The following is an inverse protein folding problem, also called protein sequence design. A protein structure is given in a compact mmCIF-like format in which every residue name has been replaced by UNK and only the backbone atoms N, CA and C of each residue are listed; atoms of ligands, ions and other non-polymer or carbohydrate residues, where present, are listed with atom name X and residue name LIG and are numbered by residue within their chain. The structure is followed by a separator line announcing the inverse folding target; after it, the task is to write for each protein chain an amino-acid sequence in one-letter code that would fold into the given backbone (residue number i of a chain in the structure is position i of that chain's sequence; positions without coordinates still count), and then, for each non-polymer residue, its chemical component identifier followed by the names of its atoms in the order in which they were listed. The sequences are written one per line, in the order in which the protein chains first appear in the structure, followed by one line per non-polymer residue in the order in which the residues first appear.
data_IF_088604426741
#
_entry.id   IF_088604426741
#
_cell.length_a   1.000
_cell.length_b   1.000
_cell.length_c   1.000
_cell.angle_alpha   90.00
_cell.angle_beta   90.00
_cell.angle_gamma   90.00
#
_symmetry.space_group_name_H-M   'P 1'
#
loop_
_entity.id
_entity.type
_entity.pdbx_description
1 polymer ?
#
# COMPACT_ATOMS: atom_id res chain seq x y z
N UNK A 1 -7.85 52.80 25.37
CA UNK A 1 -7.25 52.13 23.53
C UNK A 1 -6.49 51.29 24.35
N UNK A 2 -6.52 50.31 24.50
CA UNK A 2 -5.18 49.21 24.18
C UNK A 2 -4.76 49.12 23.25
N UNK A 3 -3.90 49.27 22.54
CA UNK A 3 -2.91 48.79 21.58
C UNK A 3 -2.10 47.26 22.37
N UNK A 4 -2.95 46.57 21.49
CA UNK A 4 -2.94 44.90 21.56
C UNK A 4 -1.73 44.87 20.87
N UNK A 5 -0.43 44.94 21.57
CA UNK A 5 1.05 44.43 20.67
C UNK A 5 1.27 42.99 20.13
N UNK A 6 1.29 42.96 18.57
CA UNK A 6 1.18 42.00 17.81
C UNK A 6 2.57 41.52 18.10
N UNK A 7 2.79 40.45 18.73
CA UNK A 7 4.21 39.56 18.19
C UNK A 7 4.09 39.52 17.15
N UNK A 8 4.86 40.16 16.49
CA UNK A 8 5.67 39.48 15.27
C UNK A 8 6.95 38.97 16.16
N UNK A 9 7.07 37.85 15.74
CA UNK A 9 8.02 36.79 16.12
C UNK A 9 9.17 36.88 14.59
N UNK A 10 10.03 37.86 14.82
CA UNK A 10 11.11 37.83 14.15
C UNK A 10 12.55 36.98 14.41
N UNK A 11 12.12 35.91 14.26
CA UNK A 11 13.21 34.72 14.16
C UNK A 11 13.64 34.53 12.63
N UNK A 12 14.24 35.35 11.93
CA UNK A 12 15.33 35.06 11.16
C UNK A 12 15.91 33.55 10.95
N UNK A 13 15.38 32.51 11.52
CA UNK A 13 15.81 31.17 11.64
C UNK A 13 16.75 30.70 10.10
N UNK A 14 17.79 29.79 10.40
CA UNK A 14 18.22 29.24 9.31
C UNK A 14 17.67 28.46 8.59
N UNK A 15 17.72 28.37 7.51
CA UNK A 15 17.15 27.32 6.84
C UNK A 15 17.63 25.59 7.39
N UNK A 16 18.74 25.98 8.02
CA UNK A 16 19.18 24.28 8.44
C UNK A 16 18.32 24.57 9.52
N UNK A 17 18.31 25.27 10.77
CA UNK A 17 17.70 25.47 11.89
C UNK A 17 16.51 24.71 11.66
N UNK A 18 15.41 25.60 10.79
CA UNK A 18 14.41 25.07 10.31
C UNK A 18 14.26 23.30 9.94
N UNK A 19 14.90 23.07 9.23
CA UNK A 19 14.90 21.42 8.99
C UNK A 19 14.72 20.49 10.03
N UNK A 20 16.11 20.94 11.05
CA UNK A 20 16.54 20.07 12.17
C UNK A 20 15.07 20.25 13.22
N UNK A 21 14.58 21.61 13.45
CA UNK A 21 13.03 21.49 14.20
C UNK A 21 12.04 20.98 13.48
N UNK A 22 11.34 20.57 12.34
CA UNK A 22 10.99 20.23 11.17
C UNK A 22 11.07 18.39 11.77
N UNK A 23 12.42 18.23 11.35
CA UNK A 23 12.89 17.01 11.91
C UNK A 23 12.51 16.30 13.25
N UNK A 24 13.11 17.24 14.56
CA UNK A 24 12.63 16.83 15.41
C UNK A 24 10.68 17.06 16.06
N UNK A 25 9.95 17.65 15.10
CA UNK A 25 8.49 17.66 14.84
C UNK A 25 7.92 16.31 14.53
N UNK A 26 8.40 16.01 13.39
CA UNK A 26 8.06 14.87 12.70
C UNK A 26 8.42 13.95 13.86
N UNK A 27 9.37 13.57 14.58
CA UNK A 27 10.09 12.31 15.02
C UNK A 27 8.77 12.47 16.81
N UNK A 28 8.53 13.61 17.12
CA UNK A 28 7.70 14.15 18.09
C UNK A 28 5.93 13.38 17.82
N UNK A 29 5.89 13.66 16.33
CA UNK A 29 4.26 13.41 15.86
C UNK A 29 4.10 11.37 15.91
N UNK A 30 5.31 11.43 15.66
CA UNK A 30 5.52 9.71 15.60
C UNK A 30 6.31 9.13 14.36
N UNK A 31 6.46 9.66 13.36
CA UNK A 31 7.30 9.17 12.00
C UNK A 31 8.51 8.82 12.76
N UNK A 32 9.05 7.54 11.51
CA UNK A 32 10.10 6.72 12.26
C UNK A 32 11.17 7.45 11.22
N UNK A 33 11.01 8.55 10.16
CA UNK A 33 11.73 8.90 9.24
C UNK A 33 11.35 10.52 8.65
N UNK A 34 11.86 11.18 8.67
CA UNK A 34 11.74 12.65 8.27
C UNK A 34 12.75 13.31 7.56
N UNK A 35 12.87 12.96 5.70
CA UNK A 35 13.95 13.88 5.04
C UNK A 35 13.38 14.70 4.08
N UNK A 36 14.45 15.36 3.73
CA UNK A 36 13.99 16.01 2.35
C UNK A 36 14.40 16.12 1.08
N UNK A 37 13.82 16.45 0.06
CA UNK A 37 14.10 16.32 -1.47
C UNK A 37 13.98 17.48 -1.82
N UNK A 38 14.84 17.93 -3.09
CA UNK A 38 14.85 18.90 -3.66
C UNK A 38 13.64 18.61 -4.52
N UNK A 39 12.63 20.29 -5.04
CA UNK A 39 11.29 19.65 -5.47
C UNK A 39 11.82 20.06 -6.70
N UNK A 40 12.69 18.82 -7.44
CA UNK A 40 12.49 19.18 -8.70
C UNK A 40 11.73 17.85 -9.70
N UNK A 41 12.38 18.06 -10.84
CA UNK A 41 11.27 16.51 -11.44
C UNK A 41 12.21 15.45 -11.38
N UNK A 42 10.87 14.45 -11.19
CA UNK A 42 11.70 13.23 -10.35
C UNK A 42 12.06 11.99 -11.10
N UNK A 43 13.40 11.34 -10.49
CA UNK A 43 13.75 10.82 -11.40
C UNK A 43 14.11 9.54 -12.64
N UNK A 44 12.17 9.45 -12.17
CA UNK A 44 12.07 7.97 -13.22
C UNK A 44 10.86 8.85 -13.31
N UNK A 45 10.57 9.73 -14.01
CA UNK A 45 9.73 10.28 -15.06
C UNK A 45 9.18 9.52 -16.10
N UNK A 46 10.45 9.44 -16.84
CA UNK A 46 10.20 8.39 -18.30
C UNK A 46 9.70 7.18 -18.16
N UNK A 47 10.55 6.56 -17.54
CA UNK A 47 10.16 5.11 -16.56
C UNK A 47 8.58 5.15 -16.60
N UNK A 48 8.03 6.04 -16.00
CA UNK A 48 6.39 6.03 -15.23
C UNK A 48 5.77 6.47 -16.63
N UNK A 49 6.34 6.84 -17.69
CA UNK A 49 5.43 7.59 -18.95
C UNK A 49 5.56 6.61 -20.32
N UNK A 50 6.84 5.29 -19.62
CA UNK A 50 7.05 4.06 -20.82
C UNK A 50 5.88 3.53 -20.03
N UNK A 51 5.63 3.12 -18.58
CA UNK A 51 4.85 2.46 -18.04
C UNK A 51 3.65 2.22 -18.44
N UNK A 52 3.23 3.75 -18.81
CA UNK A 52 1.74 4.06 -19.08
C UNK A 52 1.34 4.04 -20.48
N UNK A 53 2.45 4.13 -21.16
CA UNK A 53 2.42 4.06 -22.75
C UNK A 53 2.25 2.05 -22.90
N UNK A 54 2.97 0.91 -22.32
CA UNK A 54 3.04 -0.06 -22.36
C UNK A 54 1.49 -0.20 -22.00
N UNK A 55 0.32 0.34 -21.21
CA UNK A 55 -0.47 -0.45 -20.87
C UNK A 55 -0.42 -0.81 -19.43
N UNK A 56 0.70 -0.91 -18.78
CA UNK A 56 1.25 -1.88 -17.44
C UNK A 56 0.28 -1.37 -16.09
N UNK A 57 -0.46 -0.46 -16.58
CA UNK A 57 -0.88 0.30 -15.67
C UNK A 57 -2.81 0.04 -15.30
N UNK A 58 -2.76 -1.25 -16.43
CA UNK A 58 -4.07 -1.72 -16.47
C UNK A 58 -5.54 -0.55 -16.27
N UNK A 59 -6.45 -0.90 -15.55
CA UNK A 59 -7.52 0.12 -15.21
C UNK A 59 -7.17 1.03 -14.44
N UNK A 60 -6.11 1.54 -13.98
CA UNK A 60 -5.77 2.58 -12.67
C UNK A 60 -5.55 3.84 -13.67
N UNK A 61 -6.76 4.41 -14.49
CA UNK A 61 -7.15 5.22 -15.42
C UNK A 61 -6.37 6.57 -14.48
N UNK A 62 -6.46 6.97 -13.09
CA UNK A 62 -6.10 7.91 -12.60
C UNK A 62 -4.68 8.19 -12.47
N UNK A 63 -3.58 7.05 -13.11
CA UNK A 63 -1.98 7.09 -13.06
C UNK A 63 -2.29 8.22 -14.34
N UNK A 64 -2.95 7.48 -15.40
CA UNK A 64 -2.45 8.89 -17.02
C UNK A 64 -3.19 10.04 -16.77
N UNK A 65 -4.45 10.04 -15.83
CA UNK A 65 -5.20 11.62 -15.71
C UNK A 65 -4.07 12.45 -14.65
N UNK A 66 -2.91 11.45 -14.01
CA UNK A 66 -2.20 12.53 -13.05
C UNK A 66 -1.07 13.17 -13.54
N UNK A 67 -0.56 12.35 -15.03
CA UNK A 67 0.87 11.78 -15.28
C UNK A 67 1.32 13.52 -15.21
N UNK A 68 1.19 14.53 -15.96
CA UNK A 68 1.64 15.75 -15.94
C UNK A 68 1.99 15.94 -14.54
N UNK A 69 1.29 16.32 -13.26
CA UNK A 69 1.40 16.84 -12.09
C UNK A 69 2.71 15.26 -11.31
N UNK A 70 2.32 14.46 -12.17
CA UNK A 70 3.23 13.17 -11.86
C UNK A 70 4.65 13.33 -11.80
N UNK A 71 4.89 13.83 -13.31
CA UNK A 71 6.03 14.06 -13.80
C UNK A 71 6.83 15.93 -13.27
N UNK A 72 5.54 16.89 -12.60
CA UNK A 72 5.91 17.94 -12.53
C UNK A 72 5.63 18.70 -10.92
N UNK A 73 6.25 18.69 -10.05
CA UNK A 73 5.75 19.24 -8.63
C UNK A 73 5.72 20.18 -8.84
N UNK A 74 5.92 21.60 -9.91
CA UNK A 74 5.61 22.89 -10.10
C UNK A 74 3.91 22.86 -10.68
N UNK A 75 3.10 21.53 -11.29
CA UNK A 75 2.19 21.75 -11.44
C UNK A 75 0.87 21.13 -10.51
N UNK A 76 1.47 20.70 -9.10
CA UNK A 76 0.92 20.34 -7.74
C UNK A 76 1.16 21.82 -7.20
N UNK A 77 1.99 22.46 -6.48
CA UNK A 77 2.03 23.41 -6.02
C UNK A 77 3.17 24.66 -6.52
N UNK A 78 2.66 25.27 -7.56
CA UNK A 78 3.59 26.46 -8.05
C UNK A 78 4.94 27.23 -6.65
N UNK A 79 5.90 27.31 -7.47
CA UNK A 79 6.83 28.19 -6.82
C UNK A 79 7.32 27.09 -5.69
N UNK A 80 6.95 25.47 -5.49
CA UNK A 80 7.35 24.33 -4.37
C UNK A 80 9.39 24.76 -4.87
N UNK A 81 9.59 24.49 -3.41
CA UNK A 81 10.95 24.35 -3.55
C UNK A 81 11.82 23.00 -2.72
N UNK A 82 11.19 22.73 -2.11
CA UNK A 82 11.13 21.07 -1.02
C UNK A 82 10.14 20.42 -1.07
N UNK A 83 10.62 19.09 -0.58
CA UNK A 83 9.41 18.08 -0.11
C UNK A 83 9.87 17.54 0.81
N UNK A 84 9.12 17.66 1.81
CA UNK A 84 9.48 16.89 2.84
C UNK A 84 8.69 15.63 2.78
N UNK A 85 9.37 14.62 3.02
CA UNK A 85 9.22 12.86 2.88
C UNK A 85 9.11 12.38 4.38
N UNK A 86 8.15 11.75 4.52
CA UNK A 86 7.88 11.20 6.16
C UNK A 86 7.57 9.85 5.88
N UNK A 87 8.19 8.71 6.78
CA UNK A 87 8.15 7.41 6.70
C UNK A 87 7.15 6.95 7.78
N UNK A 88 6.16 6.18 8.12
CA UNK A 88 5.50 5.29 9.35
C UNK A 88 5.74 4.16 9.51
N UNK A 89 6.54 3.54 10.03
CA UNK A 89 6.01 1.66 10.48
C UNK A 89 5.03 0.89 10.50
N UNK A 90 4.40 -0.04 9.80
CA UNK A 90 3.55 -0.30 9.94
C UNK A 90 3.63 -2.28 10.69
N UNK A 91 4.87 -2.90 10.56
CA UNK A 91 5.20 -4.25 10.61
C UNK A 91 4.92 -4.72 12.15
N UNK A 92 4.14 -5.50 11.93
CA UNK A 92 3.33 -5.43 13.41
C UNK A 92 4.02 -7.47 13.94
N UNK A 93 5.57 -7.54 13.54
CA UNK A 93 5.70 -8.51 13.82
C UNK A 93 5.65 -10.00 13.09
N UNK A 94 6.69 -10.91 13.16
CA UNK A 94 6.45 -12.35 12.34
C UNK A 94 4.86 -13.00 12.84
N UNK A 95 4.47 -13.28 13.53
CA UNK A 95 3.30 -13.85 14.37
C UNK A 95 2.14 -13.82 13.57
N UNK A 96 1.63 -14.25 12.57
CA UNK A 96 0.67 -14.46 12.08
C UNK A 96 -0.26 -15.82 12.67
N UNK A 97 -1.37 -15.20 13.81
CA UNK A 97 -2.24 -16.91 14.19
C UNK A 97 -2.47 -17.44 12.99
N UNK A 98 -2.25 -18.81 13.36
CA UNK A 98 -2.77 -19.48 11.91
C UNK A 98 -3.37 -20.39 12.54
N UNK A 99 -5.05 -20.79 12.52
CA UNK A 99 -5.77 -21.79 12.12
C UNK A 99 -4.95 -23.21 11.27
N UNK A 100 -4.15 -24.13 11.70
CA UNK A 100 -4.16 -25.35 11.08
C UNK A 100 -5.55 -26.32 10.01
N UNK A 101 -6.41 -26.00 10.94
CA UNK A 101 -7.72 -27.02 10.80
C UNK A 101 -8.64 -26.67 9.59
N UNK A 102 -9.05 -24.87 9.02
CA UNK A 102 -9.81 -24.30 8.19
C UNK A 102 -9.05 -23.39 7.24
N UNK A 103 -9.59 -22.92 6.19
CA UNK A 103 -9.32 -22.29 5.33
C UNK A 103 -9.41 -20.23 5.53
N UNK A 104 -7.97 -19.92 5.87
CA UNK A 104 -8.28 -18.28 5.93
C UNK A 104 -7.16 -18.33 4.53
N UNK A 105 -7.98 -16.93 4.82
CA UNK A 105 -7.15 -15.74 4.32
C UNK A 105 -6.29 -14.93 4.19
N UNK A 106 -5.58 -14.62 3.58
CA UNK A 106 -4.57 -13.52 3.54
C UNK A 106 -4.46 -12.19 3.08
N UNK A 107 -4.67 -11.22 3.85
CA UNK A 107 -4.49 -9.68 3.83
C UNK A 107 -3.07 -8.95 3.72
N UNK A 108 -3.02 -8.19 3.24
CA UNK A 108 -1.42 -7.83 3.40
C UNK A 108 -1.54 -6.68 4.41
N UNK A 109 -0.36 -6.91 5.20
CA UNK A 109 -0.12 -6.28 6.51
C UNK A 109 -0.16 -4.69 6.63
N UNK A 110 -0.32 -4.12 5.54
CA UNK A 110 -0.65 -2.55 5.58
C UNK A 110 -2.20 -2.39 5.94
N UNK A 111 -2.71 -3.66 5.31
CA UNK A 111 -4.59 -3.00 5.51
C UNK A 111 -4.87 -3.67 6.69
N UNK A 112 -4.13 -4.17 7.56
CA UNK A 112 -4.68 -5.06 9.02
C UNK A 112 -4.99 -3.96 10.29
N UNK A 113 -5.33 -2.83 10.44
CA UNK A 113 -5.57 -2.14 11.38
C UNK A 113 -6.54 -0.78 10.79
N UNK A 114 -6.09 0.63 11.11
CA UNK A 114 -7.04 1.54 11.29
C UNK A 114 -6.28 1.96 9.50
N UNK A 115 -7.50 2.85 8.60
CA UNK A 115 -6.97 3.13 7.29
C UNK A 115 -5.95 4.46 7.19
N UNK A 116 -4.41 3.82 6.39
CA UNK A 116 -3.22 4.85 7.06
C UNK A 116 -3.17 6.25 6.31
N UNK A 117 -4.08 6.57 5.41
CA UNK A 117 -4.31 7.76 4.81
C UNK A 117 -4.88 8.59 6.59
N UNK A 118 -5.64 7.95 6.93
CA UNK A 118 -6.31 8.73 7.83
C UNK A 118 -5.74 9.22 9.21
N UNK A 119 -4.48 8.12 9.18
CA UNK A 119 -3.63 8.27 10.52
C UNK A 119 -2.61 9.24 10.12
N UNK A 120 -2.19 9.17 8.62
CA UNK A 120 -0.74 9.53 8.20
C UNK A 120 -1.41 11.51 7.90
N UNK A 121 -2.64 11.57 7.54
CA UNK A 121 -2.81 12.39 6.89
C UNK A 121 -3.21 13.37 8.41
N UNK A 122 -3.75 13.23 9.59
CA UNK A 122 -3.75 14.08 10.78
C UNK A 122 -1.92 14.27 11.37
N UNK A 123 -1.08 13.36 10.79
CA UNK A 123 -0.02 13.67 11.14
C UNK A 123 0.90 14.63 10.41
N UNK A 124 0.17 14.81 9.27
CA UNK A 124 1.09 15.86 8.20
C UNK A 124 0.58 17.00 8.91
N UNK A 125 -1.11 17.12 8.74
CA UNK A 125 -1.37 18.30 9.52
C UNK A 125 -0.67 19.34 10.33
N UNK A 126 -0.07 18.10 11.42
CA UNK A 126 0.72 19.37 12.25
C UNK A 126 2.48 19.44 11.71
N UNK A 127 2.37 19.16 10.72
CA UNK A 127 3.79 19.57 10.36
C UNK A 127 3.64 20.91 9.47
N UNK A 128 2.13 20.33 8.47
CA UNK A 128 1.53 21.16 7.69
C UNK A 128 1.67 22.98 8.65
N UNK A 129 0.97 23.11 9.40
CA UNK A 129 0.83 23.86 10.48
C UNK A 129 2.07 24.63 10.96
N UNK A 130 2.82 23.65 11.19
CA UNK A 130 4.59 24.03 11.80
C UNK A 130 5.04 25.23 10.52
N UNK A 131 4.87 24.09 9.30
CA UNK A 131 5.79 25.17 7.98
C UNK A 131 4.93 26.67 7.84
N UNK A 132 3.63 26.75 8.28
CA UNK A 132 2.85 28.05 7.67
C UNK A 132 3.50 28.89 8.73
N UNK A 133 3.83 28.51 9.89
CA UNK A 133 4.20 29.99 11.24
C UNK A 133 5.80 30.53 10.18
N UNK A 134 6.16 29.86 9.13
CA UNK A 134 7.58 29.95 8.75
C UNK A 134 7.19 31.16 7.05
N UNK A 135 5.72 30.87 6.77
CA UNK A 135 5.73 31.66 6.03
C UNK A 135 5.40 30.84 4.86
N UNK A 136 5.44 29.98 4.71
CA UNK A 136 4.97 28.46 3.45
C UNK A 136 3.91 27.81 3.38
N UNK A 137 3.83 28.32 1.72
CA UNK A 137 2.78 27.18 1.40
C UNK A 137 2.78 25.57 1.30
N UNK A 138 1.96 25.14 1.46
CA UNK A 138 2.22 23.83 1.77
C UNK A 138 0.88 22.64 0.61
N UNK A 139 1.24 21.84 0.38
CA UNK A 139 0.47 20.49 -0.34
C UNK A 139 0.98 19.29 0.22
N UNK A 140 0.21 18.63 0.68
CA UNK A 140 0.62 17.69 1.51
C UNK A 140 -0.53 16.22 0.76
N UNK A 141 0.40 15.42 0.88
CA UNK A 141 -0.24 13.71 0.07
C UNK A 141 0.00 12.53 1.26
N UNK A 142 -0.57 11.70 0.94
CA UNK A 142 -0.05 10.16 0.86
C UNK A 142 -1.37 9.58 0.30
N UNK A 143 -0.47 8.65 -0.57
CA UNK A 143 -1.07 7.54 -1.31
C UNK A 143 -1.69 8.02 -2.51
N UNK A 144 -3.11 8.94 -2.29
CA UNK A 144 -4.07 9.76 -3.04
C UNK A 144 -3.29 10.61 -4.23
N UNK A 145 -2.14 11.06 -3.72
CA UNK A 145 -2.10 11.89 -4.82
C UNK A 145 -0.80 11.70 -6.18
N UNK A 146 -0.92 12.47 -6.99
CA UNK A 146 -0.50 12.86 -8.31
C UNK A 146 0.96 12.84 -8.06
N UNK A 147 2.03 12.62 -7.24
CA UNK A 147 3.46 12.37 -7.21
C UNK A 147 3.88 11.22 -7.01
N UNK A 148 5.25 10.91 -7.26
CA UNK A 148 5.80 10.02 -7.54
C UNK A 148 6.69 9.77 -5.92
N UNK A 149 5.63 9.71 -4.98
CA UNK A 149 6.22 9.49 -4.07
C UNK A 149 7.06 8.74 -3.31
N UNK A 150 7.66 7.34 -4.05
CA UNK A 150 8.70 6.63 -3.90
C UNK A 150 10.18 6.94 -4.38
N UNK A 151 10.16 8.13 -5.64
CA UNK A 151 10.94 8.53 -6.25
C UNK A 151 11.61 9.74 -5.25
N UNK A 152 10.93 10.26 -5.01
CA UNK A 152 11.62 11.89 -3.58
C UNK A 152 11.78 10.65 -2.57
N UNK A 153 11.19 9.58 -2.21
CA UNK A 153 11.44 9.14 -1.21
C UNK A 153 12.97 8.67 -1.21
N UNK A 154 13.34 8.01 -2.23
CA UNK A 154 14.88 7.63 -2.84
C UNK A 154 15.70 8.65 -2.73
N UNK A 155 15.51 9.87 -3.13
CA UNK A 155 16.45 11.15 -3.32
C UNK A 155 16.05 11.88 -1.80
N UNK A 156 15.46 12.14 -0.92
CA UNK A 156 15.53 12.31 0.25
C UNK A 156 16.38 11.53 1.22
N UNK A 157 16.73 10.17 0.58
CA UNK A 157 17.70 8.80 1.24
C UNK A 157 16.38 8.09 2.60
N UNK A 158 15.27 8.70 2.40
CA UNK A 158 14.62 7.21 3.01
C UNK A 158 14.81 5.80 3.22
N UNK A 159 14.86 5.63 1.27
CA UNK A 159 15.71 4.15 1.29
C UNK A 159 16.30 4.27 -0.41
N UNK A 160 15.85 2.93 -0.99
CA UNK A 160 16.29 2.68 -2.38
C UNK A 160 15.26 2.09 -3.19
N UNK A 161 15.11 1.88 -4.38
CA UNK A 161 14.12 1.46 -5.17
C UNK A 161 14.84 0.05 -4.77
N UNK A 162 13.78 -1.14 -4.79
CA UNK A 162 13.94 -2.49 -5.15
C UNK A 162 13.89 -2.72 -6.12
N UNK A 163 14.46 -3.85 -6.64
CA UNK A 163 13.97 -4.89 -7.54
C UNK A 163 12.61 -5.09 -8.36
N UNK A 164 11.71 -5.36 -6.84
CA UNK A 164 10.57 -5.23 -7.00
C UNK A 164 9.23 -3.85 -7.11
N UNK A 165 10.41 -2.80 -7.25
CA UNK A 165 9.71 -1.32 -7.03
C UNK A 165 9.19 -0.85 -6.28
N UNK A 166 9.37 -1.59 -5.15
CA UNK A 166 9.26 -1.26 -3.30
C UNK A 166 10.39 -0.18 -3.17
N UNK A 167 10.12 0.54 -1.88
CA UNK A 167 11.22 1.86 -1.72
C UNK A 167 11.74 0.40 -0.07
N UNK A 168 13.08 0.42 0.17
CA UNK A 168 13.50 -0.70 1.03
C UNK A 168 14.23 0.59 1.47
N UNK A 169 13.95 0.47 3.31
CA UNK A 169 14.99 1.46 4.42
C UNK A 169 15.83 -0.08 5.07
N UNK A 170 16.95 0.55 5.45
CA UNK A 170 18.19 -0.20 6.37
C UNK A 170 17.67 -0.65 7.77
N UNK A 171 16.85 -0.11 8.11
CA UNK A 171 16.06 -0.32 9.31
C UNK A 171 14.66 -0.51 9.55
N UNK A 172 13.43 -0.12 8.69
CA UNK A 172 12.68 -0.10 8.32
C UNK A 172 12.22 -1.40 7.52
N UNK A 173 13.13 -2.15 6.78
CA UNK A 173 12.80 -3.17 5.68
C UNK A 173 12.11 -2.25 4.90
N UNK A 174 10.91 -3.08 4.46
CA UNK A 174 9.91 -3.04 3.26
C UNK A 174 8.38 -2.55 3.82
N UNK A 175 8.67 -2.16 4.91
CA UNK A 175 7.21 -2.21 5.89
C UNK A 175 6.88 -0.71 6.52
N UNK A 176 7.04 0.60 5.87
CA UNK A 176 6.38 1.68 6.03
C UNK A 176 5.34 2.15 5.07
N UNK A 177 4.57 3.11 5.43
CA UNK A 177 3.81 3.98 4.63
C UNK A 177 4.87 5.35 4.29
N UNK A 178 4.43 5.95 3.50
CA UNK A 178 5.36 7.11 2.90
C UNK A 178 3.74 8.24 2.95
N UNK A 179 4.85 9.31 3.23
CA UNK A 179 3.87 10.92 3.40
C UNK A 179 4.32 12.09 2.93
N UNK A 180 4.02 13.08 2.38
CA UNK A 180 4.60 14.13 1.28
C UNK A 180 3.84 15.60 1.37
N UNK A 181 5.36 16.62 1.69
CA UNK A 181 4.33 17.17 2.00
C UNK A 181 5.60 18.41 1.21
N UNK A 182 4.80 19.11 -0.43
CA UNK A 182 5.10 19.94 -0.86
C UNK A 182 5.62 21.26 -0.77
N UNK A 183 6.70 22.11 -0.17
CA UNK A 183 6.54 23.07 0.51
C UNK A 183 7.36 24.66 -0.41
N UNK A 184 6.67 25.43 -0.64
CA UNK A 184 7.83 26.73 -0.96
C UNK A 184 8.51 27.49 -0.59
N UNK A 185 9.18 26.97 0.87
CA UNK A 185 9.95 26.63 1.82
C UNK A 185 11.16 26.41 1.26
N UNK A 186 12.57 27.16 1.18
CA UNK A 186 13.84 25.85 0.95
C UNK A 186 14.34 25.38 2.38
N UNK A 187 14.52 24.39 2.24
CA UNK A 187 15.10 23.52 2.99
C UNK A 187 16.10 22.72 2.21
N UNK A 188 17.52 22.62 3.06
CA UNK A 188 18.54 21.71 2.56
C UNK A 188 18.29 20.33 1.96
N UNK A 189 18.72 20.11 0.86
CA UNK A 189 17.98 18.53 1.09
C UNK A 189 19.27 17.47 1.29
N UNK A 190 18.38 16.29 1.89
CA UNK A 190 19.27 14.81 2.07
C UNK A 190 19.25 14.44 1.10
N UNK A 191 21.36 13.55 1.18
CA UNK A 191 21.47 12.91 0.20
C UNK A 191 20.57 11.82 0.24
N UNK A 192 20.77 10.63 -1.20
CA UNK A 192 20.03 9.72 -1.26
C UNK A 192 20.78 8.72 -0.64
N UNK A 193 20.22 7.16 -0.36
CA UNK A 193 20.84 6.12 -0.26
C UNK A 193 21.13 5.56 -1.31
N UNK A 194 22.53 4.49 -0.94
CA UNK A 194 23.12 3.59 -2.41
C UNK A 194 22.10 2.62 -2.48
N UNK A 195 22.16 2.05 -3.92
CA UNK A 195 21.19 0.86 -3.73
C UNK A 195 21.75 -0.76 -3.17
N UNK A 196 21.29 -1.64 -2.31
CA UNK A 196 21.75 -2.59 -1.61
C UNK A 196 20.94 -3.39 -2.23
N UNK A 197 20.32 -4.00 -3.30
CA UNK A 197 19.57 -5.24 -4.19
C UNK A 197 20.60 -6.11 -4.45
N UNK A 198 21.83 -5.56 -4.83
CA UNK A 198 23.18 -6.28 -5.26
C UNK A 198 22.75 -7.36 -6.55
N UNK A 199 23.00 -8.51 -6.49
CA UNK A 199 22.87 -9.81 -7.66
C UNK A 199 21.55 -10.66 -6.84
N UNK A 200 20.84 -10.25 -5.70
CA UNK A 200 19.43 -10.81 -5.70
C UNK A 200 18.41 -10.61 -6.25
N UNK A 201 17.46 -11.52 -6.39
CA UNK A 201 16.26 -11.82 -7.38
C UNK A 201 15.20 -11.99 -6.76
N UNK A 202 15.37 -12.64 -5.11
CA UNK A 202 14.20 -13.04 -4.15
C UNK A 202 12.93 -12.75 -4.65
N UNK A 203 12.36 -11.25 -4.69
CA UNK A 203 11.27 -10.96 -5.09
C UNK A 203 10.58 -11.04 -5.99
N UNK A 204 11.18 -11.31 -7.52
CA UNK A 204 10.97 -11.98 -8.43
C UNK A 204 10.77 -13.01 -8.20
N UNK A 205 11.70 -14.14 -8.32
CA UNK A 205 11.17 -15.45 -7.48
C UNK A 205 10.10 -15.75 -7.00
N UNK A 206 9.97 -14.99 -5.89
CA UNK A 206 8.66 -15.25 -4.96
C UNK A 206 7.20 -14.64 -5.79
N UNK A 207 6.90 -14.15 -6.91
CA UNK A 207 6.43 -12.90 -6.95
C UNK A 207 5.69 -14.43 -8.10
N UNK A 208 4.29 -14.52 -7.25
CA UNK A 208 3.58 -15.83 -7.95
C UNK A 208 3.14 -15.62 -9.31
N UNK A 209 2.52 -14.41 -9.72
CA UNK A 209 2.25 -14.21 -10.76
C UNK A 209 3.18 -13.93 -12.23
N UNK A 210 3.85 -13.80 -11.50
CA UNK A 210 5.64 -13.33 -12.33
C UNK A 210 5.42 -11.39 -12.90
N UNK A 211 4.60 -11.11 -12.09
CA UNK A 211 4.34 -9.53 -12.14
C UNK A 211 5.39 -8.81 -11.94
N UNK A 212 6.39 -8.65 -11.53
CA UNK A 212 8.15 -8.34 -11.50
C UNK A 212 8.56 -8.59 -12.27
N UNK A 213 8.48 -8.48 -13.95
CA UNK A 213 9.04 -8.78 -15.42
C UNK A 213 10.24 -8.64 -15.10
N UNK A 214 11.15 -8.19 -14.48
CA UNK A 214 12.78 -7.69 -14.56
C UNK A 214 13.14 -6.40 -13.45
N UNK A 215 14.22 -6.63 -13.06
CA UNK A 215 14.75 -5.73 -11.96
C UNK A 215 13.90 -4.39 -12.18
N UNK A 216 13.08 -3.86 -11.35
CA UNK A 216 12.58 -2.42 -11.28
C UNK A 216 11.48 -2.32 -12.26
N UNK A 217 10.79 -3.55 -12.92
CA UNK A 217 9.88 -3.51 -13.87
C UNK A 217 8.53 -4.42 -13.45
N UNK A 218 7.72 -3.62 -13.67
CA UNK A 218 6.30 -4.40 -13.11
C UNK A 218 5.02 -4.27 -14.00
N UNK A 219 4.48 -5.37 -14.16
CA UNK A 219 3.42 -5.45 -14.86
C UNK A 219 2.23 -5.62 -13.72
N UNK A 220 1.26 -4.38 -13.62
CA UNK A 220 0.16 -4.43 -12.81
C UNK A 220 -0.70 -5.08 -13.14
N UNK A 221 -1.04 -5.61 -14.19
CA UNK A 221 -1.88 -5.90 -14.80
C UNK A 221 -2.25 -7.34 -13.92
N UNK A 222 -1.07 -8.26 -14.00
CA UNK A 222 -0.38 -9.26 -13.66
C UNK A 222 -0.53 -9.55 -12.00
N UNK A 223 -0.25 -8.51 -10.91
CA UNK A 223 0.04 -8.47 -9.82
C UNK A 223 -0.95 -8.41 -8.77
N UNK A 224 -0.73 -9.42 -8.23
CA UNK A 224 -2.08 -9.78 -6.91
C UNK A 224 -2.77 -8.23 -6.22
N UNK A 225 -1.90 -7.90 -5.71
CA UNK A 225 -2.30 -6.28 -5.28
C UNK A 225 -3.11 -5.47 -6.48
N UNK A 226 -3.25 -5.22 -7.48
CA UNK A 226 -3.81 -4.47 -8.52
C UNK A 226 -5.05 -6.04 -8.93
N UNK A 227 -4.69 -7.06 -8.69
CA UNK A 227 -5.93 -8.10 -9.08
C UNK A 227 -6.90 -7.52 -8.14
N UNK A 228 -6.78 -7.66 -6.62
CA UNK A 228 -7.39 -7.47 -5.70
C UNK A 228 -8.29 -6.35 -5.32
N UNK A 229 -7.17 -5.47 -5.52
CA UNK A 229 -8.02 -3.81 -5.18
C UNK A 229 -8.43 -3.04 -6.36
N UNK A 230 -7.35 -2.78 -7.38
CA UNK A 230 -7.82 -1.97 -8.69
C UNK A 230 -8.42 -2.23 -9.65
N UNK A 231 -8.76 -3.44 -10.39
CA UNK A 231 -9.02 -4.36 -10.91
C UNK A 231 -10.52 -4.08 -10.46
N UNK A 232 -11.87 -3.94 -11.03
CA UNK A 232 -12.83 -3.77 -11.05
C UNK A 232 -13.81 -4.91 -11.39
N UNK A 233 -13.37 -5.27 -12.06
CA UNK A 233 -13.99 -6.61 -13.14
C UNK A 233 -13.80 -8.18 -12.20
N UNK A 234 -13.98 -8.71 -13.18
CA UNK A 234 -13.38 -10.44 -13.47
C UNK A 234 -12.32 -10.41 -12.90
N UNK A 235 -11.49 -11.25 -12.35
CA UNK A 235 -10.20 -12.08 -12.27
C UNK A 235 -9.94 -12.98 -13.44
N UNK A 236 -8.92 -12.83 -14.71
CA UNK A 236 -8.78 -13.69 -15.27
C UNK A 236 -8.42 -14.79 -15.23
N UNK A 237 -8.79 -15.91 -15.96
CA UNK A 237 -9.10 -17.36 -15.17
C UNK A 237 -8.24 -18.04 -14.75
N UNK A 238 -6.74 -17.70 -15.67
CA UNK A 238 -5.38 -18.06 -15.77
C UNK A 238 -4.53 -17.81 -14.50
N UNK A 239 -5.33 -16.42 -14.18
CA UNK A 239 -4.36 -15.85 -12.43
C UNK A 239 -5.36 -16.31 -11.60
N UNK A 240 -6.72 -17.12 -11.22
CA UNK A 240 -7.33 -16.82 -10.33
C UNK A 240 -6.37 -17.95 -10.12
N UNK A 241 -5.73 -18.94 -10.21
CA UNK A 241 -4.87 -20.50 -9.43
C UNK A 241 -3.46 -19.28 -8.89
N UNK A 242 -3.14 -19.03 -9.20
CA UNK A 242 -1.96 -18.40 -8.35
C UNK A 242 -2.39 -16.97 -7.77
N UNK A 243 -3.22 -17.01 -7.19
CA UNK A 243 -3.99 -15.95 -6.19
C UNK A 243 -3.41 -16.42 -4.93
N UNK A 244 -3.73 -17.80 -5.11
CA UNK A 244 -3.29 -18.08 -3.58
C UNK A 244 -4.68 -18.01 -2.77
N UNK A 245 -4.33 -17.76 -1.38
CA UNK A 245 -5.65 -17.38 -0.56
C UNK A 245 -5.36 -15.64 -0.33
N UNK A 246 -4.63 -15.21 -0.98
CA UNK A 246 -5.29 -13.62 -0.93
C UNK A 246 -6.22 -12.94 -0.89
N UNK A 247 -6.93 -12.36 -0.05
CA UNK A 247 -8.17 -11.71 -0.15
C UNK A 247 -7.78 -10.17 -0.85
N UNK A 248 -7.11 -9.39 -0.15
CA UNK A 248 -6.77 -7.96 -0.25
C UNK A 248 -5.09 -7.95 -0.11
N UNK A 249 -4.56 -7.20 -1.53
CA UNK A 249 -3.23 -7.00 -1.53
C UNK A 249 -2.03 -8.13 -1.45
N UNK A 250 -1.10 -8.17 -1.17
CA UNK A 250 0.34 -9.17 -1.63
C UNK A 250 1.55 -8.45 -0.95
N UNK A 251 1.70 -9.68 -0.25
CA UNK A 251 2.96 -9.09 0.42
C UNK A 251 4.29 -10.26 -0.08
N UNK A 252 4.07 -11.35 -0.75
CA UNK A 252 5.06 -12.08 -1.51
C UNK A 252 6.48 -11.31 -1.46
N UNK A 253 6.54 -9.90 -2.14
CA UNK A 253 7.51 -9.79 -2.63
C UNK A 253 8.23 -8.91 -1.93
N UNK A 254 7.39 -8.95 -0.91
CA UNK A 254 8.15 -7.57 0.48
C UNK A 254 8.38 -8.65 1.89
N UNK A 255 7.64 -9.93 1.97
CA UNK A 255 8.15 -11.13 2.79
C UNK A 255 9.47 -11.73 2.52
N UNK A 256 9.89 -11.71 1.05
CA UNK A 256 10.98 -12.49 0.65
C UNK A 256 11.85 -11.82 0.27
N UNK A 257 11.95 -10.61 0.88
CA UNK A 257 13.09 -9.29 0.53
C UNK A 257 14.19 -9.38 1.96
N UNK A 258 15.57 -9.52 2.04
CA UNK A 258 16.40 -10.26 2.91
C UNK A 258 16.72 -8.95 4.03
N UNK A 259 16.03 -7.61 3.72
CA UNK A 259 16.36 -6.62 4.32
C UNK A 259 15.19 -6.38 5.64
N UNK A 260 14.23 -7.21 5.62
CA UNK A 260 13.14 -7.47 6.35
C UNK A 260 13.90 -7.59 7.47
N UNK A 261 14.62 -8.43 7.59
CA UNK A 261 15.42 -9.28 8.74
C UNK A 261 15.64 -8.47 10.13
N UNK A 262 16.17 -6.99 9.07
CA UNK A 262 16.48 -6.20 10.05
C UNK A 262 15.33 -5.07 10.75
N UNK A 263 13.79 -5.34 9.89
CA UNK A 263 12.41 -4.44 10.49
C UNK A 263 12.28 -4.42 12.07
N UNK A 264 11.37 -3.70 12.82
CA UNK A 264 11.15 -3.73 13.80
C UNK A 264 9.81 -3.44 13.93
N UNK A 265 9.08 -4.22 15.42
CA UNK A 265 7.69 -4.00 14.97
C UNK A 265 7.60 -2.21 15.30
N UNK A 266 6.38 -1.97 14.67
CA UNK A 266 6.10 -0.63 15.09
C UNK A 266 5.38 -0.15 16.19
N UNK A 267 5.38 0.92 16.35
CA UNK A 267 4.67 0.98 17.67
C UNK A 267 3.43 2.14 17.54
N UNK A 268 3.49 2.59 16.72
CA UNK A 268 2.14 2.56 15.81
C UNK A 268 0.53 1.55 16.00
N UNK A 269 -0.12 2.05 17.52
CA UNK A 269 -1.00 0.77 17.45
C UNK A 269 -2.76 0.80 16.44
N UNK A 270 -2.54 1.89 16.08
CA UNK A 270 -3.30 2.27 14.68
C UNK A 270 -3.64 1.36 13.82
N UNK A 271 -2.02 0.65 13.78
CA UNK A 271 -1.85 -0.83 12.88
C UNK A 271 -1.97 -1.98 13.44
N UNK A 272 -2.35 -1.98 14.58
CA UNK A 272 -2.49 -3.38 14.92
C UNK A 272 -3.56 -4.10 14.62
N UNK A 273 -3.29 -5.48 14.33
CA UNK A 273 -3.92 -6.76 14.01
C UNK A 273 -5.25 -6.26 14.09
N UNK A 274 -6.46 -6.41 13.39
CA UNK A 274 -8.10 -6.74 13.94
C UNK A 274 -8.09 -8.52 13.94
N UNK A 275 -9.36 -8.80 14.44
CA UNK A 275 -10.07 -10.24 14.39
C UNK A 275 -10.47 -10.41 13.07
N UNK A 276 -11.13 -9.36 12.43
CA UNK A 276 -11.36 -9.63 11.22
C UNK A 276 -10.59 -9.08 9.92
N UNK A 277 -9.60 -9.28 10.15
CA UNK A 277 -8.18 -9.13 9.28
C UNK A 277 -7.22 -10.49 9.42
N UNK A 278 -7.46 -11.09 10.33
CA UNK A 278 -6.46 -12.41 10.80
C UNK A 278 -7.07 -13.20 11.52
N UNK A 279 -8.54 -13.26 11.67
CA UNK A 279 -9.15 -14.30 12.45
C UNK A 279 -9.83 -14.97 11.56
N UNK A 280 -10.61 -14.64 11.32
CA UNK A 280 -12.11 -15.22 10.26
C UNK A 280 -11.70 -16.32 9.16
N UNK A 281 -12.56 -17.10 8.98
CA UNK A 281 -12.40 -18.15 8.35
C UNK A 281 -12.97 -17.29 6.84
N UNK A 282 -12.68 -18.09 5.80
CA UNK A 282 -13.08 -17.64 4.33
C UNK A 282 -14.33 -17.76 3.94
N UNK A 283 -14.84 -18.95 4.85
CA UNK A 283 -16.32 -19.22 4.32
C UNK A 283 -17.34 -17.94 5.07
N UNK A 284 -16.87 -17.37 5.94
CA UNK A 284 -17.40 -16.18 7.08
C UNK A 284 -18.16 -15.47 6.35
N UNK A 285 -16.72 -15.10 5.53
CA UNK A 285 -16.75 -13.62 4.32
C UNK A 285 -18.18 -13.22 3.70
N UNK A 286 -18.42 -14.77 3.32
CA UNK A 286 -19.39 -14.72 2.44
C UNK A 286 -20.48 -14.36 2.56
N UNK A 287 -21.02 -14.23 4.30
CA UNK A 287 -22.29 -13.72 4.74
C UNK A 287 -22.11 -12.74 4.78
N UNK A 288 -20.75 -11.87 4.98
CA UNK A 288 -21.19 -10.31 4.78
C UNK A 288 -22.37 -9.63 3.68
N UNK A 289 -23.24 -9.06 4.07
CA UNK A 289 -23.88 -7.97 3.27
C UNK A 289 -23.48 -6.72 3.53
N UNK A 290 -23.82 -5.60 2.39
CA UNK A 290 -23.09 -4.25 2.30
C UNK A 290 -23.47 -3.57 3.85
N UNK A 291 -24.28 -3.73 4.70
CA UNK A 291 -24.47 -2.99 5.96
C UNK A 291 -23.08 -3.60 6.76
N UNK A 292 -22.94 -5.18 6.65
CA UNK A 292 -21.61 -6.05 7.75
C UNK A 292 -20.44 -5.34 7.52
N UNK A 293 -20.49 -5.91 5.91
CA UNK A 293 -19.04 -5.37 5.30
C UNK A 293 -18.63 -4.23 5.71
N UNK A 294 -19.24 -2.63 5.45
CA UNK A 294 -19.08 -1.51 6.22
C UNK A 294 -19.01 -1.39 7.45
N UNK A 295 -19.75 -1.96 8.19
CA UNK A 295 -19.70 -2.26 9.84
C UNK A 295 -18.50 -2.87 10.47
N UNK A 296 -17.52 -3.76 9.16
CA UNK A 296 -16.90 -4.39 9.59
C UNK A 296 -15.14 -3.34 9.25
N UNK A 297 -15.03 -3.09 7.87
CA UNK A 297 -14.33 -2.37 6.87
C UNK A 297 -14.38 -0.92 6.73
N UNK A 298 -15.17 -0.69 7.40
CA UNK A 298 -15.31 1.48 7.03
C UNK A 298 -14.45 2.24 7.68
N UNK A 299 -13.33 1.90 8.67
CA UNK A 299 -12.50 2.00 9.11
C UNK A 299 -11.06 1.43 8.40
N UNK A 300 -10.83 1.00 7.20
CA UNK A 300 -9.74 -0.13 6.89
C UNK A 300 -9.35 0.39 5.49
N UNK A 301 -8.04 0.26 4.49
CA UNK A 301 -7.97 0.46 3.51
C UNK A 301 -9.08 -0.81 2.40
N UNK A 302 -9.89 -1.40 3.20
CA UNK A 302 -10.12 -2.49 2.56
C UNK A 302 -11.70 -2.08 2.02
N UNK A 303 -12.37 -0.93 2.75
CA UNK A 303 -13.24 -0.17 2.18
C UNK A 303 -13.53 0.02 0.90
N UNK A 304 -12.38 0.54 0.00
CA UNK A 304 -12.20 1.15 -1.27
C UNK A 304 -12.51 -0.55 -2.58
N UNK A 305 -12.50 -1.52 -2.01
CA UNK A 305 -13.24 -2.58 -2.58
C UNK A 305 -15.00 -2.61 -2.85
N UNK A 306 -15.22 -2.07 -2.09
CA UNK A 306 -16.47 -2.78 -1.46
C UNK A 306 -17.26 -4.25 -1.21
N UNK A 307 -18.06 -4.34 -0.61
CA UNK A 307 -18.30 -6.00 -0.62
C UNK A 307 -17.77 -6.41 -2.05
N UNK A 308 -18.77 -6.46 -3.05
CA UNK A 308 -18.28 -7.17 -4.25
C UNK A 308 -17.13 -7.34 -4.65
N UNK A 309 -16.21 -6.73 -4.84
CA UNK A 309 -14.56 -6.63 -4.75
C UNK A 309 -14.00 -7.90 -3.68
N UNK A 310 -13.83 -7.44 -2.76
CA UNK A 310 -13.85 -8.41 -1.63
C UNK A 310 -14.36 -9.59 -1.53
N UNK A 311 -15.75 -10.19 -1.50
CA UNK A 311 -16.27 -11.48 -1.54
C UNK A 311 -15.93 -11.92 -3.05
N UNK A 312 -15.28 -11.14 -4.37
CA UNK A 312 -14.95 -11.72 -5.21
C UNK A 312 -13.69 -12.62 -5.40
N UNK A 313 -12.35 -11.74 -4.48
CA UNK A 313 -11.36 -12.14 -3.69
C UNK A 313 -11.43 -13.22 -2.92
N UNK A 314 -12.64 -13.74 -2.16
CA UNK A 314 -12.75 -14.45 -1.12
C UNK A 314 -13.41 -15.52 -1.63
N UNK A 315 -13.96 -15.54 -3.18
CA UNK A 315 -14.34 -16.74 -3.54
C UNK A 315 -12.98 -17.51 -4.54
N UNK A 316 -12.32 -16.66 -5.10
CA UNK A 316 -10.75 -16.93 -5.49
C UNK A 316 -10.13 -17.74 -4.45
N UNK A 317 -10.16 -17.12 -3.46
CA UNK A 317 -9.52 -17.65 -2.25
C UNK A 317 -9.78 -19.22 -2.00
N UNK A 318 -10.87 -19.43 -1.96
CA UNK A 318 -11.52 -20.45 -1.46
C UNK A 318 -11.49 -21.69 -2.21
N UNK A 319 -11.76 -21.12 -3.85
CA UNK A 319 -10.96 -22.20 -4.75
C UNK A 319 -9.97 -22.92 -4.97
N UNK A 320 -9.35 -21.73 -4.09
CA UNK A 320 -7.91 -22.38 -4.48
C UNK A 320 -7.02 -22.83 -3.10
N UNK A 321 -7.97 -22.88 -1.62
CA UNK A 321 -7.43 -23.00 -0.64
C UNK A 321 -8.57 -24.20 0.19
N UNK A 322 -9.81 -23.59 -0.26
CA UNK A 322 -11.08 -24.53 0.52
C UNK A 322 -11.17 -25.78 0.04
N UNK A 323 -12.46 -26.48 1.03
CA UNK A 323 -12.72 -27.80 1.14
C UNK A 323 -13.81 -27.69 0.64
N UNK A 324 -14.38 -29.45 0.77
CA UNK A 324 -15.96 -29.42 0.72
C UNK A 324 -17.02 -28.59 2.03
N UNK A 325 -16.41 -28.83 2.78
CA UNK A 325 -17.09 -27.86 3.83
C UNK A 325 -17.08 -26.74 3.31
N UNK A 326 -16.68 -26.06 2.25
CA UNK A 326 -16.84 -24.45 1.73
C UNK A 326 -17.85 -23.96 1.12
N UNK A 327 -18.14 -25.40 0.72
CA UNK A 327 -19.33 -25.54 -0.71
C UNK A 327 -20.87 -24.55 -0.17
N UNK A 328 -21.45 -25.06 1.00
CA UNK A 328 -22.72 -24.60 1.31
C UNK A 328 -22.62 -23.13 1.26
N UNK A 329 -21.42 -22.06 1.55
CA UNK A 329 -21.21 -21.17 1.90
C UNK A 329 -20.80 -20.79 0.16
N UNK A 330 -20.48 -21.06 -0.35
CA UNK A 330 -20.14 -20.86 -2.43
C UNK A 330 -21.32 -20.88 -2.97
N UNK A 331 -22.00 -21.96 -2.45
CA UNK A 331 -23.39 -22.03 -3.17
C UNK A 331 -24.22 -20.92 -3.03
N UNK A 332 -24.04 -20.24 -1.67
CA UNK A 332 -25.41 -19.24 -1.25
C UNK A 332 -24.87 -18.16 -1.49
N UNK A 333 -23.13 -17.50 -2.16
CA UNK A 333 -22.71 -16.78 -2.98
C UNK A 333 -22.67 -17.11 -4.51
N UNK A 334 -22.83 -18.18 -5.08
CA UNK A 334 -23.31 -18.41 -6.38
C UNK A 334 -24.44 -18.08 -7.02
N UNK A 335 -25.22 -17.86 -5.84
CA UNK A 335 -26.99 -16.92 -6.13
C UNK A 335 -26.92 -15.65 -5.49
N UNK A 336 -25.90 -14.64 -5.46
CA UNK A 336 -26.11 -13.82 -5.31
C UNK A 336 -26.03 -12.61 -6.23
N UNK A 337 -27.10 -11.77 -5.76
CA UNK A 337 -27.41 -10.70 -7.12
C UNK A 337 -26.10 -10.13 -7.89
N UNK A 338 -25.23 -9.86 -6.82
CA UNK A 338 -23.94 -9.42 -8.30
C UNK A 338 -23.70 -10.84 -8.71
N UNK A 339 -23.86 -10.84 -10.37
CA UNK A 339 -23.05 -11.26 -11.28
C UNK A 339 -21.61 -11.79 -11.14
N UNK A 340 -21.05 -10.24 -10.46
CA UNK A 340 -19.16 -10.78 -10.24
C UNK A 340 -18.93 -11.97 -9.02
N UNK A 341 -20.02 -11.47 -8.22
CA UNK A 341 -19.38 -12.81 -6.70
C UNK A 341 -20.02 -14.10 -7.46
N UNK A 342 -21.18 -14.17 -8.29
CA UNK A 342 -21.75 -15.51 -8.46
C UNK A 342 -20.83 -15.73 -9.36
N UNK A 343 -20.15 -15.62 -10.46
CA UNK A 343 -19.27 -15.91 -11.28
C UNK A 343 -18.37 -16.66 -10.82
N UNK A 344 -17.63 -16.19 -9.84
CA UNK A 344 -16.13 -16.36 -9.06
C UNK A 344 -16.54 -17.67 -8.00
N UNK A 345 -18.31 -17.38 -7.55
CA UNK A 345 -18.10 -18.76 -6.81
C UNK A 345 -18.56 -19.72 -7.54
N UNK A 346 -19.05 -19.82 -8.74
CA UNK A 346 -19.48 -20.58 -9.33
C UNK A 346 -18.25 -21.44 -10.14
N UNK A 347 -16.88 -20.43 -10.27
CA UNK A 347 -15.33 -21.09 -10.45
C UNK A 347 -15.05 -22.29 -9.18
N UNK A 348 -15.27 -21.83 -7.76
CA UNK A 348 -14.80 -21.68 -6.79
C UNK A 348 -15.29 -23.03 -6.42
N UNK A 349 -16.50 -23.30 -6.73
CA UNK A 349 -17.32 -24.56 -6.52
C UNK A 349 -16.83 -25.87 -7.51
N UNK A 350 -16.75 -25.42 -8.56
CA UNK A 350 -16.11 -26.53 -10.25
C UNK A 350 -14.74 -26.63 -9.84
N UNK A 351 -13.82 -25.72 -9.04
CA UNK A 351 -12.52 -26.22 -8.53
C UNK A 351 -11.98 -26.88 -7.36
N UNK A 352 -13.00 -26.81 -6.74
CA UNK A 352 -12.77 -27.48 -4.82
C UNK A 352 -13.38 -28.74 -5.80
N UNK A 353 -14.74 -29.10 -6.55
CA UNK A 353 -15.13 -30.68 -6.87
C UNK A 353 -14.09 -31.02 -7.93
N UNK A 354 -13.27 -30.63 -8.33
CA UNK A 354 -12.08 -31.16 -9.49
C UNK A 354 -11.25 -31.45 -8.72
N UNK A 355 -10.33 -30.62 -7.45
CA UNK A 355 -9.42 -31.52 -6.70
C UNK A 355 -10.29 -32.43 -6.07
N UNK A 356 -11.38 -32.27 -5.28
CA UNK A 356 -11.59 -33.20 -4.38
C UNK A 356 -11.65 -34.51 -4.92
N UNK A 357 -12.38 -34.93 -6.44
CA UNK A 357 -12.28 -35.90 -7.45
C UNK A 357 -11.03 -36.56 -7.92
N UNK A 358 -10.23 -35.64 -8.20
CA UNK A 358 -8.77 -35.96 -8.16
C UNK A 358 -8.08 -36.70 -7.00
N UNK A 359 -8.31 -36.34 -5.81
CA UNK A 359 -7.91 -37.03 -4.56
C UNK A 359 -8.77 -38.36 -4.37
N UNK A 360 -9.70 -38.50 -4.13
CA UNK A 360 -10.62 -39.78 -4.09
C UNK A 360 -9.96 -40.77 -4.76
N UNK A 361 -9.74 -40.43 -6.05
CA UNK A 361 -8.68 -41.57 -7.07
C UNK A 361 -7.64 -41.62 -7.20
N UNK A 362 -6.95 -41.25 -6.16
CA UNK A 362 -5.51 -41.41 -5.80
C UNK A 362 -5.47 -42.10 -4.67
N UNK A 363 -6.52 -42.51 -4.11
CA UNK A 363 -5.95 -43.53 -2.48
C UNK A 363 -7.17 -45.07 -2.84
N UNK A 364 -7.98 -44.76 -4.08
CA UNK A 364 -8.47 -46.59 -4.50
C UNK A 364 -7.21 -46.74 -5.52
#
# INVERSE_FOLDING_TARGET
MTETATHKINHRISRTELKARLVALAREVGFDSCRIAACAAPAHANEFRDWLREGAAGEMSYMKRGEEKRCDPQKILPGAKSIVVVALNYFQGEKIPRSQSAATGRIARYAWGEDYHDVISRKLDKIDNFLRQFGGMQKSYVDTGPILERDYAAQAGIGWHGKSTMLIDTRLGTWFFLGEILTTLELPPDPPQRDRCGTCKRCITACPTGAITAPHRLDARRCISYLTIELKGSIPIELRPLVGNRIFGCDDCLDACPWNRFAQASRETAFSTRRSTTGMLLRDYLKLNDVEFRGVFGNSPIKRIKRRGFLRNVCVALGNVGGLADLPALKGAAADPDELIAEHAAWAIERIQARSKMQASKVC
#
